data_IF_990394260360
#
_entry.id   IF_990394260360
#
_cell.length_a   1.000
_cell.length_b   1.000
_cell.length_c   1.000
_cell.angle_alpha   90.00
_cell.angle_beta   90.00
_cell.angle_gamma   90.00
#
_symmetry.space_group_name_H-M   'P 1'
#
loop_
_entity.id
_entity.type
_entity.pdbx_description
1 polymer ?
2 polymer ?
#
loop_
_entity_poly.entity_id
_entity_poly.type
_entity_poly.pdbx_seq_one_letter_code
_entity_poly.pdbx_strand_id
2 'polydeoxyribonucleotide' '(DC)' ?
#
# COMPACT_ATOMS: atom_id res chain seq x y z
N UNK A 1 3.64 -32.81 4.20
CA UNK A 1 4.24 -31.48 4.31
C UNK A 1 3.20 -30.40 4.10
N UNK A 2 1.81 -30.76 4.45
CA UNK A 2 0.71 -29.82 4.30
C UNK A 2 0.12 -29.46 5.64
N UNK A 3 -0.01 -30.56 6.62
CA UNK A 3 -0.56 -30.35 7.95
C UNK A 3 0.33 -29.44 8.77
N UNK A 4 1.37 -30.11 9.58
CA UNK A 4 2.29 -29.36 10.42
C UNK A 4 3.20 -28.48 9.58
N UNK A 5 3.33 -28.87 8.15
CA UNK A 5 4.17 -28.12 7.22
C UNK A 5 3.63 -26.72 7.02
N UNK A 6 2.16 -26.60 6.92
CA UNK A 6 1.51 -25.31 6.73
C UNK A 6 1.73 -24.41 7.92
N UNK A 7 1.66 -25.05 9.24
CA UNK A 7 1.85 -24.30 10.48
C UNK A 7 3.26 -23.76 10.58
N UNK A 8 4.33 -24.66 10.11
CA UNK A 8 5.74 -24.27 10.14
C UNK A 8 6.00 -23.12 9.20
N UNK A 9 5.30 -23.17 7.90
CA UNK A 9 5.46 -22.12 6.90
C UNK A 9 4.91 -20.81 7.40
N UNK A 10 3.65 -20.88 8.16
CA UNK A 10 3.00 -19.69 8.70
C UNK A 10 3.86 -19.04 9.75
N UNK A 11 4.56 -19.96 10.68
CA UNK A 11 5.42 -19.47 11.75
C UNK A 11 6.63 -18.76 11.19
N UNK A 12 7.25 -19.38 9.99
CA UNK A 12 8.43 -18.81 9.35
C UNK A 12 8.11 -17.46 8.76
N UNK A 13 6.81 -17.25 8.08
CA UNK A 13 6.44 -15.97 7.49
C UNK A 13 6.31 -14.90 8.54
N UNK A 14 5.67 -15.32 9.81
CA UNK A 14 5.47 -14.39 10.92
C UNK A 14 6.80 -13.94 11.48
N UNK A 15 7.85 -14.98 11.59
CA UNK A 15 9.17 -14.68 12.12
C UNK A 15 10.00 -13.92 11.11
N UNK A 16 9.86 -14.35 9.70
CA UNK A 16 10.60 -13.70 8.62
C UNK A 16 10.00 -12.36 8.29
N UNK A 17 8.76 -12.00 9.01
CA UNK A 17 8.07 -10.74 8.79
C UNK A 17 8.87 -9.58 9.35
N UNK A 18 9.88 -9.93 10.37
CA UNK A 18 10.72 -8.92 11.00
C UNK A 18 11.64 -8.28 9.99
N UNK A 19 12.23 -9.19 8.98
CA UNK A 19 13.14 -8.70 7.94
C UNK A 19 12.43 -7.76 7.00
N UNK A 20 11.04 -8.07 6.58
CA UNK A 20 10.29 -7.21 5.68
C UNK A 20 10.04 -5.86 6.30
N UNK A 21 9.69 -5.87 7.74
CA UNK A 21 9.41 -4.63 8.47
C UNK A 21 10.64 -3.77 8.55
N UNK A 22 11.92 -4.47 8.79
CA UNK A 22 13.19 -3.76 8.88
C UNK A 22 13.54 -3.10 7.58
N UNK A 23 13.26 -3.88 6.36
CA UNK A 23 13.55 -3.37 5.02
C UNK A 23 12.79 -2.10 4.75
N UNK A 24 11.61 -1.85 5.61
CA UNK A 24 10.79 -0.65 5.46
C UNK A 24 11.60 0.60 5.69
N UNK A 25 12.87 0.42 6.43
CA UNK A 25 13.75 1.55 6.72
C UNK A 25 14.32 2.12 5.44
N UNK A 26 14.72 1.15 4.40
CA UNK A 26 15.28 1.57 3.12
C UNK A 26 14.28 2.35 2.32
N UNK A 27 12.88 1.86 2.36
CA UNK A 27 11.80 2.52 1.63
C UNK A 27 11.56 3.90 2.17
N UNK A 28 11.63 4.05 3.64
CA UNK A 28 11.41 5.34 4.30
C UNK A 28 12.60 6.24 4.12
N UNK A 29 13.78 5.65 3.45
CA UNK A 29 15.00 6.41 3.21
C UNK A 29 14.76 7.55 2.25
N UNK A 30 13.86 7.25 1.11
CA UNK A 30 13.53 8.26 0.11
C UNK A 30 12.75 9.40 0.72
N UNK A 31 11.72 9.01 1.71
CA UNK A 31 10.89 10.01 2.38
C UNK A 31 11.71 10.91 3.26
N UNK A 32 12.80 10.26 4.02
CA UNK A 32 13.68 11.01 4.91
C UNK A 32 14.52 11.99 4.13
N UNK A 33 15.05 11.52 2.83
CA UNK A 33 15.88 12.36 1.98
C UNK A 33 15.09 13.54 1.47
N UNK A 34 13.69 13.28 1.08
CA UNK A 34 12.81 14.33 0.57
C UNK A 34 12.55 15.38 1.64
N UNK A 35 12.34 14.87 3.01
CA UNK A 35 12.08 15.76 4.14
C UNK A 35 13.27 16.64 4.41
N UNK A 36 14.60 16.00 4.29
CA UNK A 36 15.84 16.74 4.53
C UNK A 36 16.03 17.83 3.50
N UNK A 37 15.66 17.47 2.11
CA UNK A 37 15.79 18.42 1.01
C UNK A 37 14.86 19.59 1.19
N UNK A 38 13.51 19.28 1.71
CA UNK A 38 12.50 20.31 1.94
C UNK A 38 12.94 21.26 3.03
N UNK A 39 13.61 20.64 4.19
CA UNK A 39 14.09 21.43 5.33
C UNK A 39 15.20 22.36 4.91
N UNK A 40 16.18 21.81 3.95
CA UNK A 40 17.31 22.60 3.46
C UNK A 40 16.83 23.77 2.62
N UNK A 41 15.69 23.49 1.72
CA UNK A 41 15.13 24.52 0.85
C UNK A 41 14.50 25.63 1.67
N UNK A 42 13.74 25.20 2.87
CA UNK A 42 13.08 26.15 3.75
C UNK A 42 14.09 27.04 4.43
N UNK A 43 15.33 26.38 4.89
CA UNK A 43 16.39 27.12 5.57
C UNK A 43 17.02 28.14 4.65
N UNK A 44 17.22 27.71 3.25
CA UNK A 44 17.81 28.60 2.25
C UNK A 44 16.92 29.79 1.98
N UNK A 45 15.47 29.52 1.93
CA UNK A 45 14.49 30.57 1.69
C UNK A 45 14.49 31.58 2.81
N UNK A 46 14.61 31.02 4.18
CA UNK A 46 14.62 31.87 5.37
C UNK A 46 15.84 32.76 5.38
N UNK B 1 -20.88 -28.53 -13.54
CA UNK B 1 -20.34 -27.32 -12.92
C UNK B 1 -20.29 -26.18 -13.90
N UNK B 2 -21.27 -26.22 -15.00
CA UNK B 2 -21.33 -25.19 -16.03
C UNK B 2 -22.63 -24.42 -15.95
N UNK B 3 -23.84 -25.21 -15.67
CA UNK B 3 -25.16 -24.61 -15.57
C UNK B 3 -25.23 -23.67 -14.38
N UNK B 4 -25.69 -24.27 -13.11
CA UNK B 4 -25.81 -23.49 -11.88
C UNK B 4 -24.46 -23.00 -11.42
N UNK B 5 -23.29 -23.74 -11.94
CA UNK B 5 -21.92 -23.38 -11.58
C UNK B 5 -21.57 -22.01 -12.11
N UNK B 6 -22.06 -21.69 -13.46
CA UNK B 6 -21.79 -20.40 -14.09
C UNK B 6 -22.46 -19.28 -13.35
N UNK B 7 -23.82 -19.56 -12.84
CA UNK B 7 -24.59 -18.56 -12.10
C UNK B 7 -23.93 -18.24 -10.78
N UNK B 8 -23.35 -19.39 -10.05
CA UNK B 8 -22.68 -19.23 -8.76
C UNK B 8 -21.42 -18.39 -8.91
N UNK B 9 -20.61 -18.65 -10.11
CA UNK B 9 -19.37 -17.92 -10.38
C UNK B 9 -19.65 -16.45 -10.61
N UNK B 10 -20.86 -16.14 -11.41
CA UNK B 10 -21.25 -14.77 -11.71
C UNK B 10 -21.61 -14.02 -10.45
N UNK B 11 -22.39 -14.78 -9.45
CA UNK B 11 -22.81 -14.18 -8.18
C UNK B 11 -21.62 -13.83 -7.32
N UNK B 12 -20.51 -14.81 -7.32
CA UNK B 12 -19.30 -14.61 -6.53
C UNK B 12 -18.53 -13.41 -7.04
N UNK B 13 -18.43 -13.18 -8.49
CA UNK B 13 -17.70 -12.04 -9.05
C UNK B 13 -18.36 -10.74 -8.67
N UNK B 14 -19.84 -10.73 -8.69
CA UNK B 14 -20.61 -9.54 -8.35
C UNK B 14 -20.41 -9.17 -6.89
N UNK B 15 -20.37 -10.30 -5.94
CA UNK B 15 -20.19 -10.10 -4.50
C UNK B 15 -18.75 -9.74 -4.19
N UNK B 16 -17.72 -10.47 -4.95
CA UNK B 16 -16.29 -10.23 -4.75
C UNK B 16 -15.87 -8.94 -5.39
N UNK B 17 -16.91 -8.23 -6.17
CA UNK B 17 -16.64 -6.96 -6.85
C UNK B 17 -16.46 -5.84 -5.84
N UNK B 18 -17.02 -6.09 -4.50
CA UNK B 18 -16.91 -5.09 -3.43
C UNK B 18 -15.47 -4.87 -3.03
N UNK B 19 -14.62 -6.08 -2.98
CA UNK B 19 -13.21 -6.01 -2.61
C UNK B 19 -12.42 -5.23 -3.64
N UNK B 20 -12.73 -5.42 -5.07
CA UNK B 20 -12.01 -4.70 -6.12
C UNK B 20 -12.27 -3.21 -6.03
N UNK B 21 -13.65 -2.81 -5.71
CA UNK B 21 -14.04 -1.41 -5.59
C UNK B 21 -13.35 -0.75 -4.43
N UNK B 22 -13.22 -1.56 -3.20
CA UNK B 22 -12.58 -1.05 -1.99
C UNK B 22 -11.11 -0.80 -2.24
N UNK B 23 -10.40 -1.80 -3.06
CA UNK B 23 -8.98 -1.69 -3.37
C UNK B 23 -8.70 -0.41 -4.13
N UNK B 24 -9.86 0.21 -4.80
CA UNK B 24 -9.73 1.45 -5.57
C UNK B 24 -9.22 2.58 -4.70
N UNK B 25 -9.39 2.40 -3.24
CA UNK B 25 -8.94 3.41 -2.28
C UNK B 25 -7.44 3.56 -2.32
N UNK B 26 -6.66 2.31 -2.46
CA UNK B 26 -5.20 2.31 -2.50
C UNK B 26 -4.70 3.02 -3.74
N UNK B 27 -5.46 2.77 -4.98
CA UNK B 27 -5.09 3.39 -6.25
C UNK B 27 -5.26 4.89 -6.19
N UNK B 28 -6.45 5.38 -5.47
CA UNK B 28 -6.74 6.80 -5.34
C UNK B 28 -5.83 7.44 -4.31
N UNK B 29 -4.93 6.52 -3.58
CA UNK B 29 -4.00 7.00 -2.56
C UNK B 29 -2.95 7.90 -3.17
N UNK B 30 -2.42 7.47 -4.49
CA UNK B 30 -1.40 8.24 -5.20
C UNK B 30 -1.93 9.60 -5.59
N UNK B 31 -3.32 9.64 -6.08
CA UNK B 31 -3.96 10.88 -6.51
C UNK B 31 -4.11 11.83 -5.35
N UNK B 32 -4.50 11.23 -4.06
CA UNK B 32 -4.69 12.03 -2.85
C UNK B 32 -3.39 12.65 -2.41
N UNK B 33 -2.18 11.79 -2.53
CA UNK B 33 -0.86 12.26 -2.14
C UNK B 33 -0.40 13.39 -3.03
N UNK B 34 -0.73 13.26 -4.47
CA UNK B 34 -0.35 14.28 -5.45
C UNK B 34 -1.08 15.58 -5.17
N UNK B 35 -2.50 15.46 -4.77
CA UNK B 35 -3.32 16.63 -4.47
C UNK B 35 -2.80 17.36 -3.26
N UNK B 36 -2.33 16.52 -2.14
CA UNK B 36 -1.81 17.09 -0.90
C UNK B 36 -0.53 17.84 -1.16
N UNK B 37 0.41 17.22 -2.12
CA UNK B 37 1.69 17.84 -2.45
C UNK B 37 1.48 19.15 -3.17
N UNK B 38 0.38 19.19 -4.16
CA UNK B 38 0.07 20.39 -4.93
C UNK B 38 -0.42 21.49 -4.02
N UNK B 39 -1.32 21.08 -2.92
CA UNK B 39 -1.88 22.04 -1.97
C UNK B 39 -0.78 22.66 -1.14
N UNK B 40 0.29 21.75 -0.69
CA UNK B 40 1.42 22.20 0.12
C UNK B 40 2.27 23.19 -0.64
N UNK B 41 2.50 22.88 -2.07
CA UNK B 41 3.31 23.74 -2.92
C UNK B 41 2.66 25.10 -3.09
N UNK B 42 1.19 25.10 -3.25
CA UNK B 42 0.43 26.33 -3.43
C UNK B 42 0.52 27.19 -2.19
N UNK B 43 0.45 26.48 -0.90
CA UNK B 43 0.51 27.19 0.38
C UNK B 43 1.86 27.85 0.56
N UNK B 44 3.03 27.06 0.11
CA UNK B 44 4.40 27.57 0.23
C UNK B 44 4.60 28.79 -0.65
N UNK B 45 3.96 28.74 -1.98
CA UNK B 45 4.07 29.84 -2.93
C UNK B 45 3.38 31.08 -2.41
N UNK B 46 2.10 30.86 -1.71
CA UNK B 46 1.32 31.96 -1.15
C UNK B 46 2.07 32.63 -0.02
#
# INVERSE_FOLDING_TARGET
GVIDTSAVESAITDGQGDMKAIGGYIVGALVILAVAGLIYSMLRKA
GVIDTSAVESAITDGQGDMKAIGGYIVGALVILAVAGLIYSMLRKA
#
